data_IF_313904918457
#
_entry.id   IF_313904918457
#
_cell.length_a   1.000
_cell.length_b   1.000
_cell.length_c   1.000
_cell.angle_alpha   90.00
_cell.angle_beta   90.00
_cell.angle_gamma   90.00
#
_symmetry.space_group_name_H-M   'P 1'
#
loop_
_entity.id
_entity.type
_entity.pdbx_description
1 polymer ?
#
# COMPACT_ATOMS: atom_id res chain seq x y z
N UNK A 1 -8.11 3.99 -8.72
CA UNK A 1 -9.43 2.73 -7.75
C UNK A 1 -9.35 3.34 -6.39
N UNK A 2 -8.81 3.17 -5.81
CA UNK A 2 -8.93 3.48 -4.61
C UNK A 2 -8.92 5.09 -4.41
N UNK A 3 -8.11 6.03 -4.93
CA UNK A 3 -8.49 7.54 -5.48
C UNK A 3 -10.03 7.57 -5.61
N UNK A 4 -10.51 7.54 -5.92
CA UNK A 4 -12.14 7.46 -6.48
C UNK A 4 -12.84 6.86 -5.37
N UNK A 5 -12.56 5.63 -4.61
CA UNK A 5 -13.51 5.53 -3.50
C UNK A 5 -13.19 6.69 -2.27
N UNK A 6 -12.03 6.76 -2.09
CA UNK A 6 -11.17 8.22 -1.31
C UNK A 6 -12.34 9.30 -1.52
N UNK A 7 -12.47 9.82 -2.71
CA UNK A 7 -12.99 10.41 -2.67
C UNK A 7 -14.57 10.70 -2.56
N UNK A 8 -15.09 9.70 -3.12
CA UNK A 8 -16.42 9.07 -3.10
C UNK A 8 -16.99 8.98 -1.53
N UNK A 9 -15.85 9.12 -0.38
CA UNK A 9 -16.78 8.89 0.61
C UNK A 9 -16.00 10.54 1.39
N UNK A 10 -15.74 11.39 0.32
CA UNK A 10 -15.27 12.80 1.03
C UNK A 10 -13.77 13.10 1.58
N UNK A 11 -13.27 12.40 1.81
CA UNK A 11 -11.69 12.23 1.90
C UNK A 11 -11.11 13.46 1.38
N UNK A 12 -10.33 14.29 2.06
CA UNK A 12 -9.89 15.37 0.72
C UNK A 12 -8.97 14.92 2.02
N UNK A 13 -7.40 16.21 1.34
CA UNK A 13 -6.23 16.88 1.75
C UNK A 13 -5.30 15.89 1.82
N UNK A 14 -5.36 15.28 0.66
CA UNK A 14 -4.02 13.91 0.93
C UNK A 14 -3.26 14.12 -0.67
N UNK A 15 -2.40 13.83 -0.16
CA UNK A 15 -0.83 13.84 -1.61
C UNK A 15 -0.98 12.80 -2.33
N UNK A 16 -0.65 12.60 -3.29
CA UNK A 16 -0.29 11.81 -4.30
C UNK A 16 1.60 11.28 -4.86
N UNK A 17 1.41 10.16 -4.82
CA UNK A 17 3.21 10.45 -5.05
C UNK A 17 3.82 10.64 -4.12
N UNK A 18 3.74 10.78 -2.74
CA UNK A 18 4.30 12.01 -2.20
C UNK A 18 5.57 11.51 -1.52
N UNK A 19 6.83 12.28 -2.06
CA UNK A 19 8.08 12.04 -2.17
C UNK A 19 9.07 12.39 -1.42
N UNK A 20 8.50 13.38 -0.55
CA UNK A 20 9.23 14.03 0.76
C UNK A 20 8.87 13.04 1.70
N UNK A 21 8.25 11.68 1.45
CA UNK A 21 8.17 10.86 2.87
C UNK A 21 8.56 9.78 2.59
N UNK A 22 9.19 8.85 3.33
CA UNK A 22 9.92 7.75 2.82
C UNK A 22 9.31 6.78 2.33
N UNK A 23 9.95 5.90 0.98
CA UNK A 23 9.49 5.14 0.09
C UNK A 23 8.61 5.48 -0.41
N UNK A 24 8.13 7.10 -0.86
CA UNK A 24 7.00 7.77 -1.57
C UNK A 24 6.12 6.74 -1.95
N UNK A 25 4.86 6.79 -0.45
CA UNK A 25 3.93 5.74 -0.70
C UNK A 25 2.98 6.91 -1.89
N UNK A 26 1.85 6.20 -2.17
CA UNK A 26 1.00 6.18 -3.47
C UNK A 26 0.04 7.56 -2.70
N UNK A 27 -0.18 7.39 -1.28
CA UNK A 27 -1.45 8.08 -1.08
C UNK A 27 -0.61 8.80 0.32
N UNK A 28 -0.90 10.22 0.82
CA UNK A 28 0.14 10.72 2.05
C UNK A 28 -0.80 11.41 2.54
N UNK A 29 -1.59 11.04 3.72
CA UNK A 29 -2.37 12.17 4.70
C UNK A 29 -1.06 12.49 5.42
N UNK A 30 -0.75 14.22 5.07
CA UNK A 30 0.58 14.73 5.50
C UNK A 30 0.21 15.41 7.19
N UNK A 31 -0.68 16.06 7.37
CA UNK A 31 -0.94 16.64 8.57
C UNK A 31 -1.46 15.31 9.82
N UNK A 32 -1.68 14.06 9.13
CA UNK A 32 -1.76 12.99 10.22
C UNK A 32 -1.09 11.58 10.23
N UNK A 33 -0.04 11.97 8.92
CA UNK A 33 0.57 11.29 9.02
C UNK A 33 0.65 9.46 8.97
N UNK A 34 -0.39 9.13 8.15
CA UNK A 34 -1.06 8.49 7.27
C UNK A 34 -0.09 8.12 5.95
N UNK A 35 0.86 6.83 5.51
CA UNK A 35 0.69 6.67 4.14
C UNK A 35 0.44 4.97 4.08
N UNK A 36 0.00 5.39 2.60
CA UNK A 36 -1.50 4.30 1.61
C UNK A 36 -0.37 4.04 1.00
N UNK A 37 0.23 2.30 0.72
CA UNK A 37 0.53 2.00 -0.42
C UNK A 37 -0.86 0.87 -1.00
N UNK A 38 -0.94 1.16 -2.42
CA UNK A 38 -1.29 -0.11 -2.75
C UNK A 38 -0.70 -0.85 -3.41
N UNK A 39 -0.76 -2.09 -3.45
CA UNK A 39 0.33 -3.02 -3.40
C UNK A 39 -0.62 -3.85 -4.88
N UNK A 40 -0.06 -4.05 -6.07
CA UNK A 40 -0.31 -5.29 -6.69
C UNK A 40 0.07 -6.35 -6.37
N UNK A 41 -0.67 -7.48 -6.34
CA UNK A 41 -0.28 -8.71 -5.75
C UNK A 41 0.84 -9.82 -6.27
N UNK A 42 1.25 -9.14 -7.68
CA UNK A 42 2.09 -10.45 -8.51
C UNK A 42 3.10 -9.89 -7.93
N UNK A 43 3.54 -8.21 -7.75
CA UNK A 43 5.22 -7.47 -7.69
C UNK A 43 4.97 -7.74 -6.21
N UNK A 44 4.56 -7.65 -5.27
CA UNK A 44 4.71 -7.17 -4.24
C UNK A 44 4.28 -9.11 -3.01
N UNK A 45 3.98 -9.81 -3.94
CA UNK A 45 3.96 -11.42 -3.28
C UNK A 45 2.53 -10.78 -2.12
N UNK A 46 1.16 -10.76 -2.75
CA UNK A 46 0.47 -11.04 -1.87
C UNK A 46 -0.03 -12.12 -0.86
N UNK A 47 -0.09 -12.41 0.71
CA UNK A 47 -0.14 -13.21 1.13
C UNK A 47 -1.84 -13.36 1.07
N UNK A 48 -3.03 -12.99 0.33
CA UNK A 48 -3.98 -13.15 0.70
C UNK A 48 -4.51 -13.51 -0.24
N UNK A 49 -3.85 -13.79 -1.47
CA UNK A 49 -4.69 -14.54 -2.80
C UNK A 49 -3.78 -15.10 -3.88
N UNK A 50 -4.33 -16.25 -4.05
CA UNK A 50 -3.32 -16.78 -5.18
C UNK A 50 -2.92 -16.03 -6.61
N UNK A 51 -1.57 -16.19 -6.39
CA UNK A 51 -1.28 -15.63 -8.08
C UNK A 51 -0.17 -16.46 -8.83
N UNK A 52 -0.11 -15.83 -9.86
CA UNK A 52 0.13 -16.73 -11.21
C UNK A 52 1.89 -16.36 -10.67
N UNK A 53 2.82 -17.71 -10.41
CA UNK A 53 4.02 -17.49 -10.87
C UNK A 53 4.24 -18.52 -12.12
N UNK A 54 5.88 -17.60 -12.79
CA UNK A 54 5.97 -17.82 -13.90
C UNK A 54 7.08 -19.43 -13.83
N UNK A 55 6.78 -20.66 -14.94
CA UNK A 55 7.51 -21.56 -14.58
C UNK A 55 9.12 -20.96 -14.98
N UNK A 56 9.04 -20.27 -16.19
CA UNK A 56 10.34 -19.94 -16.61
C UNK A 56 11.15 -19.19 -16.05
N UNK A 57 12.28 -19.50 -15.89
CA UNK A 57 13.48 -18.34 -14.50
C UNK A 57 12.69 -18.42 -13.26
N UNK A 58 12.49 -19.70 -12.92
CA UNK A 58 12.18 -19.67 -10.97
C UNK A 58 12.89 -18.95 -10.15
N UNK A 59 14.71 -19.25 -10.34
CA UNK A 59 15.02 -18.67 -9.74
C UNK A 59 15.49 -16.87 -9.93
N UNK A 60 14.90 -16.62 -10.80
CA UNK A 60 15.13 -15.26 -10.93
C UNK A 60 14.23 -14.60 -10.67
N UNK A 61 12.97 -15.22 -10.63
CA UNK A 61 11.90 -14.29 -10.47
C UNK A 61 11.60 -14.29 -8.65
N UNK A 62 11.89 -15.42 -8.07
CA UNK A 62 11.99 -15.78 -6.54
C UNK A 62 12.65 -14.58 -5.92
N UNK A 63 14.33 -14.13 -6.54
CA UNK A 63 15.41 -13.02 -6.14
C UNK A 63 14.48 -11.87 -6.31
N UNK A 64 13.84 -12.06 -7.82
CA UNK A 64 13.17 -10.33 -7.61
C UNK A 64 12.41 -10.39 -6.85
N UNK A 65 10.86 -10.71 -6.92
CA UNK A 65 10.03 -11.01 -6.04
C UNK A 65 10.26 -10.66 -4.74
N UNK A 66 11.56 -11.17 -3.97
CA UNK A 66 11.73 -11.19 -2.61
C UNK A 66 12.19 -9.57 -2.36
N UNK A 67 13.19 -9.68 -3.40
CA UNK A 67 13.72 -8.07 -3.14
C UNK A 67 12.58 -6.85 -3.10
N UNK A 68 11.58 -7.09 -3.81
CA UNK A 68 10.35 -6.50 -3.65
C UNK A 68 10.06 -6.14 -2.47
N UNK A 69 9.41 -7.23 -1.77
CA UNK A 69 8.99 -7.25 -0.52
C UNK A 69 9.99 -6.51 0.58
N UNK A 70 11.39 -7.27 0.64
CA UNK A 70 12.25 -6.38 1.28
C UNK A 70 12.42 -5.33 1.22
N UNK A 71 12.19 -4.76 0.09
CA UNK A 71 11.95 -2.79 -0.52
C UNK A 71 10.55 -2.43 0.56
N UNK A 72 9.54 -3.03 0.55
CA UNK A 72 8.22 -2.83 1.07
C UNK A 72 8.51 -2.70 2.63
N UNK A 73 9.18 -3.56 3.12
CA UNK A 73 9.36 -3.52 4.20
C UNK A 73 10.13 -3.02 4.79
N UNK A 74 10.86 -2.14 4.07
CA UNK A 74 12.03 -1.44 4.16
C UNK A 74 11.32 -0.21 4.41
N UNK A 75 10.18 0.32 3.84
CA UNK A 75 9.89 1.53 3.12
C UNK A 75 8.51 1.77 4.53
N UNK A 76 8.28 0.54 4.98
CA UNK A 76 7.40 0.76 5.92
C UNK A 76 7.70 0.77 7.38
N UNK A 77 8.93 0.66 7.36
CA UNK A 77 9.71 0.66 9.09
C UNK A 77 10.18 2.17 8.72
N UNK A 78 10.78 2.23 7.93
CA UNK A 78 11.43 3.80 8.09
C UNK A 78 10.09 4.94 8.03
N UNK A 79 9.37 4.27 7.63
CA UNK A 79 7.97 5.67 7.58
C UNK A 79 7.25 5.35 8.96
N UNK A 80 7.18 4.02 9.60
CA UNK A 80 7.00 4.17 11.03
C UNK A 80 8.09 4.64 11.91
N UNK A 81 9.21 4.50 11.87
CA UNK A 81 10.55 5.43 12.63
C UNK A 81 10.11 6.75 12.44
N UNK A 82 9.54 7.34 11.61
CA UNK A 82 9.96 8.85 11.29
C UNK A 82 8.24 9.04 11.81
N UNK A 83 7.38 8.52 12.40
CA UNK A 83 6.44 8.55 13.27
C UNK A 83 4.44 8.07 12.28
N UNK A 84 5.03 7.63 11.04
CA UNK A 84 3.73 7.38 10.08
C UNK A 84 3.13 6.69 10.38
N UNK A 85 1.80 5.89 10.16
CA UNK A 85 1.09 4.70 10.46
C UNK A 85 0.82 4.78 8.63
N UNK A 86 0.99 3.08 8.51
CA UNK A 86 1.25 2.44 7.11
C UNK A 86 0.21 1.61 6.72
N UNK A 87 -0.63 2.18 6.19
CA UNK A 87 -1.69 0.88 5.56
C UNK A 87 -1.81 0.37 4.18
N UNK A 88 -1.39 -0.69 4.04
CA UNK A 88 -1.12 -1.29 3.00
C UNK A 88 -2.85 -1.45 2.29
N UNK A 89 -3.28 -1.78 1.04
CA UNK A 89 -4.25 -1.88 0.40
C UNK A 89 -3.10 -3.20 -0.89
N UNK A 90 -3.72 -3.99 -0.76
CA UNK A 90 -3.81 -5.14 -1.97
C UNK A 90 -4.89 -5.42 -2.84
N UNK A 91 -4.45 -5.31 -4.28
CA UNK A 91 -5.09 -5.24 -5.31
C UNK A 91 -6.50 -6.50 -5.46
N UNK A 92 -6.45 -7.46 -4.72
CA UNK A 92 -7.14 -8.35 -4.92
C UNK A 92 -8.44 -7.60 -3.78
N UNK A 93 -7.90 -7.40 -2.81
CA UNK A 93 -9.05 -6.79 -1.96
C UNK A 93 -10.02 -5.89 -2.58
N UNK A 94 -9.03 -4.85 -2.76
CA UNK A 94 -9.24 -3.51 -3.51
C UNK A 94 -10.59 -4.23 -4.66
N UNK A 95 -10.58 -4.77 -5.20
CA UNK A 95 -10.77 -5.01 -6.35
C UNK A 95 -12.47 -6.02 -5.47
N UNK A 96 -12.29 -6.59 -4.98
CA UNK A 96 -13.43 -7.74 -4.40
C UNK A 96 -14.33 -6.51 -3.25
N UNK A 97 -13.81 -5.67 -2.32
CA UNK A 97 -14.54 -4.43 -1.27
C UNK A 97 -13.65 -3.10 -1.22
N UNK A 98 -14.23 -2.36 -2.34
CA UNK A 98 -13.50 -1.34 -1.98
C UNK A 98 -14.07 -0.20 -1.08
N UNK A 99 -15.05 -0.53 -0.54
CA UNK A 99 -15.49 0.28 0.90
C UNK A 99 -15.50 -0.55 2.13
N UNK A 100 -14.27 -1.50 2.41
CA UNK A 100 -13.64 -1.97 3.78
C UNK A 100 -12.29 -1.52 3.41
N UNK A 101 -11.76 -1.24 2.10
CA UNK A 101 -10.26 -0.63 1.78
C UNK A 101 -10.63 0.71 2.46
N UNK A 102 -11.60 1.22 1.94
CA UNK A 102 -11.53 2.69 2.16
C UNK A 102 -11.85 2.83 3.88
N UNK A 103 -12.57 2.19 4.67
CA UNK A 103 -12.76 1.98 6.00
C UNK A 103 -11.45 1.59 6.78
N UNK A 104 -10.53 0.98 6.12
CA UNK A 104 -9.60 0.73 7.01
C UNK A 104 -8.56 1.82 7.28
N UNK A 105 -8.48 2.55 5.63
CA UNK A 105 -7.73 4.48 6.11
C UNK A 105 -8.55 5.26 6.87
N UNK A 106 -9.60 5.20 6.47
CA UNK A 106 -10.26 6.25 7.80
C UNK A 106 -9.94 5.90 9.15
N UNK A 107 -10.07 4.79 9.05
CA UNK A 107 -10.05 4.01 10.76
C UNK A 107 -8.57 4.62 11.11
N UNK A 108 -7.50 4.27 10.18
CA UNK A 108 -6.21 4.81 10.48
C UNK A 108 -5.98 6.00 10.55
N UNK A 109 -6.68 7.10 9.88
CA UNK A 109 -6.71 8.74 10.06
C UNK A 109 -7.44 9.07 11.44
N UNK A 110 -8.52 8.26 11.89
CA UNK A 110 -9.13 8.68 13.26
C UNK A 110 -8.56 8.13 14.62
N UNK A 111 -7.39 7.03 14.23
CA UNK A 111 -6.54 6.68 15.27
C UNK A 111 -5.19 7.61 15.88
N UNK A 112 -5.12 7.35 16.76
CA UNK A 112 -4.25 8.31 17.38
C UNK A 112 -3.09 7.54 18.13
#
# INVERSE_FOLDING_TARGET
MIRAAIGAEGIKGYRLHYAKAPGKPDIAFVGRKVAVFVHGCFWHSCPHCQRYTPKSNRVWWKKKLGRNVERDQEKAAALRRAGWRVVTVWECRLKKDPSMQVRRVVRSLNSR
#
